data_IF_977145297218
#
_entry.id   IF_977145297218
#
_cell.length_a   1.000
_cell.length_b   1.000
_cell.length_c   1.000
_cell.angle_alpha   90.00
_cell.angle_beta   90.00
_cell.angle_gamma   90.00
#
_symmetry.space_group_name_H-M   'P 1'
#
loop_
_entity.id
_entity.type
_entity.pdbx_description
1 polymer ?
#
# COMPACT_ATOMS: atom_id res chain seq x y z
N UNK A 1 15.35 2.72 -7.25
CA UNK A 1 14.25 3.25 -6.84
C UNK A 1 12.76 2.73 -7.90
N UNK A 2 11.66 1.77 -7.73
CA UNK A 2 10.50 1.89 -8.40
C UNK A 2 9.46 2.11 -7.96
N UNK A 3 8.71 2.83 -8.35
CA UNK A 3 7.07 3.53 -8.09
C UNK A 3 6.17 2.85 -9.10
N UNK A 4 4.65 2.63 -8.23
CA UNK A 4 3.85 2.18 -9.12
C UNK A 4 2.54 2.81 -8.17
N UNK A 5 1.51 3.49 -9.66
CA UNK A 5 0.18 3.85 -9.27
C UNK A 5 -0.11 2.88 -8.44
N UNK A 6 -1.38 3.12 -7.26
CA UNK A 6 -2.40 2.38 -7.46
C UNK A 6 -3.88 3.13 -6.93
N UNK A 7 -4.71 2.52 -7.71
CA UNK A 7 -5.74 2.90 -7.42
C UNK A 7 -6.64 1.98 -6.47
N UNK A 8 -7.67 3.13 -4.97
CA UNK A 8 -8.28 1.92 -4.12
C UNK A 8 -9.66 1.37 -4.64
N UNK A 9 -9.68 0.37 -4.82
CA UNK A 9 -11.10 -0.23 -5.21
C UNK A 9 -12.21 -0.35 -3.98
N UNK A 10 -11.82 -0.65 -3.17
CA UNK A 10 -12.38 -0.82 -1.48
C UNK A 10 -13.09 0.44 -1.39
N UNK A 11 -14.03 0.10 -1.02
CA UNK A 11 -15.33 1.18 -0.74
C UNK A 11 -15.01 2.25 0.61
N UNK A 12 -14.17 1.38 1.55
CA UNK A 12 -13.80 1.46 2.76
C UNK A 12 -12.59 2.33 2.68
N UNK A 13 -11.98 2.76 1.42
CA UNK A 13 -10.46 2.98 1.56
C UNK A 13 -9.07 2.23 1.99
N UNK A 14 -8.40 2.80 2.18
CA UNK A 14 -7.23 2.26 3.04
C UNK A 14 -7.53 2.22 4.22
N UNK A 15 -8.44 1.59 4.80
CA UNK A 15 -8.60 1.13 6.42
C UNK A 15 -7.69 -0.14 6.56
N UNK A 16 -8.22 -0.47 8.01
CA UNK A 16 -6.99 -1.54 8.59
C UNK A 16 -6.74 -2.75 8.04
N UNK A 17 -7.77 -3.39 7.15
CA UNK A 17 -7.37 -4.71 6.40
C UNK A 17 -6.73 -4.61 5.63
N UNK A 18 -6.62 -3.59 4.33
CA UNK A 18 -5.89 -3.18 3.44
C UNK A 18 -4.46 -2.62 3.81
N UNK A 19 -4.61 -1.70 4.75
CA UNK A 19 -3.35 -1.63 5.30
C UNK A 19 -2.40 -2.44 5.92
N UNK A 20 -2.78 -3.39 6.98
CA UNK A 20 -2.52 -4.25 7.44
C UNK A 20 -1.51 -5.37 6.54
N UNK A 21 -2.48 -5.75 5.27
CA UNK A 21 -1.97 -6.34 4.60
C UNK A 21 -0.83 -5.95 3.78
N UNK A 22 -0.15 -4.60 3.33
CA UNK A 22 0.61 -3.87 2.91
C UNK A 22 1.36 -3.95 3.50
N UNK A 23 1.48 -3.82 4.68
CA UNK A 23 2.63 -3.48 6.08
C UNK A 23 3.23 -4.88 6.14
N UNK A 24 2.33 -5.96 6.13
CA UNK A 24 2.54 -6.91 6.31
C UNK A 24 3.57 -7.61 4.99
N UNK A 25 2.98 -7.34 3.64
CA UNK A 25 4.19 -7.83 2.85
C UNK A 25 4.94 -6.88 2.85
N UNK A 26 5.27 -5.73 3.16
CA UNK A 26 6.53 -4.55 2.78
C UNK A 26 7.50 -5.15 3.82
N UNK A 27 7.21 -5.62 5.13
CA UNK A 27 8.19 -5.78 5.96
C UNK A 27 8.81 -7.47 5.62
N UNK A 28 8.41 -7.89 4.64
CA UNK A 28 8.89 -8.92 4.39
C UNK A 28 10.35 -8.80 3.62
N UNK A 29 10.51 -7.36 3.03
CA UNK A 29 11.82 -6.80 2.53
C UNK A 29 12.30 -5.96 3.16
N UNK A 30 13.56 -6.14 2.50
CA UNK A 30 15.12 -5.03 2.73
C UNK A 30 14.46 -3.82 2.43
N UNK A 31 14.21 -3.73 1.00
CA UNK A 31 13.23 -2.39 0.65
C UNK A 31 12.72 -1.05 1.80
N UNK A 32 12.98 0.07 1.73
CA UNK A 32 12.15 1.02 1.95
C UNK A 32 11.12 1.05 1.28
N UNK A 33 9.55 1.11 1.83
CA UNK A 33 8.21 1.21 1.32
C UNK A 33 7.77 2.62 1.55
N UNK A 34 7.85 3.29 0.92
CA UNK A 34 6.91 5.13 1.32
C UNK A 34 5.31 4.66 0.07
N UNK A 35 4.19 5.02 0.76
CA UNK A 35 3.02 5.03 0.01
C UNK A 35 2.46 6.81 0.24
N UNK A 36 2.59 7.09 -1.18
CA UNK A 36 1.89 9.40 -1.01
C UNK A 36 0.67 9.06 -0.92
N UNK A 37 -0.11 10.05 -1.12
CA UNK A 37 -1.74 10.40 -1.20
C UNK A 37 -1.47 11.78 -1.29
N UNK A 38 -1.32 12.59 -2.60
CA UNK A 38 -0.97 14.22 -2.49
C UNK A 38 0.48 14.81 -2.62
N UNK A 39 0.39 14.96 -1.48
CA UNK A 39 1.84 16.06 -0.91
C UNK A 39 1.86 15.14 0.58
N UNK A 40 0.52 14.27 1.18
CA UNK A 40 1.39 13.27 1.89
C UNK A 40 2.22 11.93 2.09
N UNK A 41 2.84 12.13 2.63
CA UNK A 41 3.44 10.09 2.59
C UNK A 41 3.52 9.85 3.73
N UNK A 42 3.69 8.42 3.77
CA UNK A 42 3.46 7.39 4.93
C UNK A 42 4.81 6.13 4.59
N UNK A 43 4.92 5.77 5.58
CA UNK A 43 5.68 4.51 5.40
C UNK A 43 4.93 2.89 5.90
N UNK A 44 5.20 2.92 4.52
CA UNK A 44 4.72 1.15 3.92
C UNK A 44 4.53 0.33 5.12
N UNK A 45 6.16 0.44 6.19
CA UNK A 45 5.88 -0.64 7.34
C UNK A 45 5.17 -0.25 8.56
N UNK A 46 4.09 0.79 8.30
CA UNK A 46 4.15 1.48 9.63
C UNK A 46 2.47 1.15 9.45
N UNK A 47 1.67 0.84 10.22
CA UNK A 47 0.15 1.05 10.02
C UNK A 47 -0.20 2.16 10.48
N UNK A 48 -0.23 2.69 11.43
CA UNK A 48 -0.67 4.37 11.97
C UNK A 48 -0.35 5.07 10.73
N UNK A 49 0.72 5.38 10.35
CA UNK A 49 1.44 5.80 9.57
C UNK A 49 0.29 6.04 8.17
N UNK A 50 0.14 4.27 7.67
CA UNK A 50 -0.82 4.38 6.23
C UNK A 50 -1.95 5.26 6.72
N UNK A 51 -2.70 4.99 8.11
CA UNK A 51 -3.99 5.03 8.15
C UNK A 51 -4.16 6.31 8.25
N UNK A 52 -2.92 7.01 8.46
CA UNK A 52 -3.14 8.87 8.54
C UNK A 52 -3.43 9.70 7.11
N UNK A 53 -3.13 8.97 5.92
CA UNK A 53 -3.41 9.53 4.67
C UNK A 53 -5.04 9.52 4.48
N UNK A 54 -5.30 8.87 5.03
CA UNK A 54 -6.78 9.30 4.76
C UNK A 54 -7.65 8.51 3.00
N UNK A 55 -6.57 7.85 3.08
CA UNK A 55 -7.10 7.60 1.33
C UNK A 55 -8.35 7.04 1.27
N UNK A 56 -9.22 7.73 0.37
CA UNK A 56 -10.55 6.84 0.15
C UNK A 56 -10.48 5.88 -0.55
N UNK A 57 -11.77 5.47 -1.38
CA UNK A 57 -11.79 4.89 -2.51
C UNK A 57 -12.15 5.53 -4.11
N UNK A 58 -11.29 5.15 -5.05
CA UNK A 58 -10.68 6.01 -6.08
C UNK A 58 -9.71 7.03 -5.87
N UNK A 59 -8.75 7.40 -4.86
CA UNK A 59 -7.87 7.80 -4.66
C UNK A 59 -6.68 6.84 -5.27
N UNK A 60 -5.76 7.64 -5.73
CA UNK A 60 -4.56 6.56 -5.95
C UNK A 60 -3.35 7.07 -5.49
N UNK A 61 -2.79 5.69 -4.97
CA UNK A 61 -1.61 6.00 -4.30
C UNK A 61 0.00 5.57 -4.89
N UNK A 62 0.46 6.37 -4.92
CA UNK A 62 1.90 6.56 -4.91
C UNK A 62 2.80 5.85 -4.22
N UNK A 63 3.07 4.09 -4.82
CA UNK A 63 3.79 3.53 -3.67
C UNK A 63 5.37 3.20 -4.18
N UNK A 64 6.32 3.68 -3.88
CA UNK A 64 7.71 3.70 -4.03
C UNK A 64 8.34 2.73 -3.37
N UNK A 65 9.19 1.39 -3.63
CA UNK A 65 10.41 0.94 -3.01
C UNK A 65 11.45 1.42 -3.64
N UNK A 66 12.51 0.90 -2.50
CA UNK A 66 14.02 2.06 -2.72
C UNK A 66 14.93 1.06 -2.23
N UNK A 67 15.53 0.25 -2.33
CA UNK A 67 16.60 -1.10 -2.02
C UNK A 67 17.22 -2.13 -2.87
N UNK A 68 17.74 -3.23 -2.78
CA UNK A 68 18.43 -4.04 -3.51
C UNK A 68 17.11 -5.23 -4.23
N UNK A 69 16.01 -5.16 -3.17
CA UNK A 69 14.58 -6.17 -3.22
C UNK A 69 13.74 -5.50 -3.59
N UNK A 70 13.76 -3.91 -4.09
CA UNK A 70 12.74 -2.79 -4.63
C UNK A 70 11.68 -3.70 -5.76
N UNK A 71 12.09 -4.01 -6.80
CA UNK A 71 10.93 -4.62 -7.63
C UNK A 71 9.97 -6.13 -6.82
N UNK A 72 11.25 -6.57 -6.35
CA UNK A 72 9.71 -7.87 -5.72
C UNK A 72 8.94 -6.83 -4.59
N UNK A 73 9.96 -6.40 -3.50
CA UNK A 73 8.92 -5.47 -2.82
C UNK A 73 7.57 -4.63 -3.17
N UNK A 74 7.97 -4.42 -4.30
CA UNK A 74 6.73 -3.52 -5.25
C UNK A 74 5.42 -4.44 -5.72
N UNK A 75 6.40 -5.45 -6.49
CA UNK A 75 4.97 -6.39 -6.69
C UNK A 75 4.29 -7.27 -5.73
N UNK A 76 5.30 -7.61 -4.52
CA UNK A 76 4.45 -8.13 -3.31
C UNK A 76 3.46 -7.37 -2.34
N UNK A 77 3.64 -5.83 -2.60
CA UNK A 77 2.57 -5.17 -1.85
C UNK A 77 1.79 -4.95 -2.75
N UNK A 78 1.78 -4.76 -4.02
CA UNK A 78 0.64 -4.18 -4.92
C UNK A 78 -0.23 -5.35 -5.08
N UNK A 79 0.38 -7.27 -4.99
CA UNK A 79 -0.97 -8.20 -4.56
C UNK A 79 -1.28 -8.80 -3.70
N UNK A 80 -0.75 -7.82 -2.73
CA UNK A 80 -1.58 -7.77 -1.67
C UNK A 80 -2.70 -7.12 -1.49
N UNK A 81 -2.39 -5.85 -1.59
CA UNK A 81 -3.77 -5.06 -1.65
C UNK A 81 -4.80 -5.31 -3.02
N UNK A 82 -4.17 -5.77 -3.99
CA UNK A 82 -4.93 -6.60 -4.95
C UNK A 82 -5.67 -7.46 -4.07
N UNK A 83 -5.36 -8.76 -3.09
CA UNK A 83 -5.74 -9.65 -2.44
C UNK A 83 -6.80 -8.86 -1.27
N UNK A 84 -6.50 -7.66 -0.51
CA UNK A 84 -7.18 -7.43 0.09
C UNK A 84 -8.35 -6.93 0.13
N UNK A 85 -8.24 -5.76 -1.29
CA UNK A 85 -9.60 -5.29 -1.45
C UNK A 85 -10.79 -6.14 -2.77
N UNK A 86 -10.35 -7.35 -2.97
CA UNK A 86 -11.03 -8.66 -3.78
C UNK A 86 -11.83 -8.94 -2.52
N UNK A 87 -11.57 -9.51 -1.40
CA UNK A 87 -12.31 -10.04 -0.29
C UNK A 87 -13.10 -9.28 -0.09
N UNK A 88 -13.14 -8.08 0.32
CA UNK A 88 -13.98 -6.78 0.36
C UNK A 88 -15.22 -6.75 -0.81
N UNK A 89 -14.75 -6.88 -2.33
CA UNK A 89 -15.84 -7.07 -3.16
C UNK A 89 -16.75 -8.05 -3.01
N UNK A 90 -16.26 -9.39 -1.92
CA UNK A 90 -17.13 -9.95 -2.07
C UNK A 90 -18.48 -10.17 -0.69
N UNK A 91 -18.32 -8.93 0.10
CA UNK A 91 -19.40 -8.63 1.13
C UNK A 91 -20.60 -7.97 0.71
#
# INVERSE_FOLDING_TARGET
MKTAVYRIEGKHGLHARPAGALVAAAKRFGAAISVSLGDREADGKRLISLMTLGARAGDELKITAAGEDEAAALSAVTAALDSAFAAERDE
#
